data_IF_290180474286
#
_entry.id   IF_290180474286
#
_cell.length_a   1.000
_cell.length_b   1.000
_cell.length_c   1.000
_cell.angle_alpha   90.00
_cell.angle_beta   90.00
_cell.angle_gamma   90.00
#
_symmetry.space_group_name_H-M   'P 1'
#
loop_
_entity.id
_entity.type
_entity.pdbx_description
1 polymer ?
#
# COMPACT_ATOMS: atom_id res chain seq x y z
N UNK A 1 -5.27 21.27 -2.32
CA UNK A 1 -6.47 20.77 -1.79
C UNK A 1 -5.66 21.12 -0.08
N UNK A 2 -6.91 21.15 0.54
CA UNK A 2 -6.77 21.64 2.03
C UNK A 2 -6.09 21.23 3.40
N UNK A 3 -5.24 21.50 3.77
CA UNK A 3 -4.21 20.76 4.76
C UNK A 3 -4.73 21.16 6.47
N UNK A 4 -5.20 20.20 7.06
CA UNK A 4 -5.50 20.23 8.35
C UNK A 4 -4.68 19.58 9.43
N UNK A 5 -4.91 20.08 10.40
CA UNK A 5 -4.16 19.54 11.55
C UNK A 5 -4.71 18.33 12.42
N UNK A 6 -4.33 17.36 12.65
CA UNK A 6 -5.25 16.03 13.17
C UNK A 6 -4.74 15.72 14.25
N UNK A 7 -5.09 14.67 15.19
CA UNK A 7 -4.76 14.26 16.42
C UNK A 7 -4.71 12.50 16.50
N UNK A 8 -3.67 11.49 16.00
CA UNK A 8 -4.03 10.12 16.20
C UNK A 8 -3.39 9.61 17.28
N UNK A 9 -4.48 8.69 18.30
CA UNK A 9 -3.95 8.27 19.44
C UNK A 9 -3.69 6.71 18.71
N UNK A 10 -2.41 6.55 19.03
CA UNK A 10 -2.01 5.11 18.73
C UNK A 10 -0.98 4.68 20.50
N UNK A 11 -0.90 3.36 20.77
CA UNK A 11 -0.62 2.82 21.81
C UNK A 11 -0.22 3.58 22.88
N UNK A 12 -1.69 4.27 23.00
CA UNK A 12 -2.04 4.83 24.52
C UNK A 12 -0.95 6.70 24.08
N UNK A 13 -0.45 6.66 23.22
CA UNK A 13 0.46 8.28 23.11
C UNK A 13 -0.32 8.95 22.18
N UNK A 14 -0.45 10.24 22.55
CA UNK A 14 -0.99 10.92 21.24
C UNK A 14 -0.19 11.69 19.94
N UNK A 15 -0.08 12.07 19.03
CA UNK A 15 0.37 12.23 17.79
C UNK A 15 -0.12 13.41 17.06
N UNK A 16 0.45 14.16 16.94
CA UNK A 16 0.06 15.42 16.17
C UNK A 16 0.19 15.24 15.03
N UNK A 17 -0.53 15.49 13.89
CA UNK A 17 -0.19 15.74 12.73
C UNK A 17 -0.50 16.49 11.79
N UNK A 18 0.02 17.08 10.68
CA UNK A 18 -0.85 17.91 9.41
C UNK A 18 -0.95 17.17 8.24
N UNK A 19 -1.87 17.11 7.77
CA UNK A 19 -2.49 16.12 6.98
C UNK A 19 -3.08 17.27 5.30
N UNK A 20 -3.52 16.09 4.82
CA UNK A 20 -4.19 16.80 3.62
C UNK A 20 -5.73 15.83 4.23
N UNK A 21 -6.51 17.57 4.11
CA UNK A 21 -8.02 16.82 4.36
C UNK A 21 -8.60 15.71 3.74
N UNK A 22 -8.47 15.50 2.71
CA UNK A 22 -9.51 14.53 1.72
C UNK A 22 -9.14 13.14 1.86
N UNK A 23 -7.37 13.05 2.88
CA UNK A 23 -7.06 11.98 3.22
C UNK A 23 -7.26 11.32 4.93
N UNK A 24 -8.13 12.36 5.18
CA UNK A 24 -7.94 12.03 6.55
C UNK A 24 -8.98 10.63 7.65
N UNK A 25 -9.62 10.04 6.72
CA UNK A 25 -10.17 8.99 6.83
C UNK A 25 -9.33 7.82 6.75
N UNK A 26 -8.39 7.71 6.16
CA UNK A 26 -7.75 7.07 5.87
C UNK A 26 -6.48 6.94 7.22
N UNK A 27 -6.12 7.64 7.76
CA UNK A 27 -5.38 8.08 9.02
C UNK A 27 -6.19 7.54 10.16
N UNK A 28 -7.53 7.83 9.89
CA UNK A 28 -8.32 6.92 11.53
C UNK A 28 -8.36 5.71 10.92
N UNK A 29 -8.48 5.44 10.24
CA UNK A 29 -8.42 3.74 9.56
C UNK A 29 -7.24 2.88 10.41
N UNK A 30 -6.24 3.95 9.70
CA UNK A 30 -4.77 3.41 10.11
C UNK A 30 -4.81 3.44 12.50
N UNK A 31 -4.95 4.39 12.45
CA UNK A 31 -4.91 4.22 14.15
C UNK A 31 -5.85 2.97 14.66
N UNK A 32 -7.07 3.12 14.09
CA UNK A 32 -8.07 2.12 14.77
C UNK A 32 -7.28 0.30 14.42
N UNK A 33 -7.14 0.32 13.32
CA UNK A 33 -6.31 -0.96 12.90
C UNK A 33 -4.47 -1.20 13.66
N UNK A 34 -3.82 -0.43 13.57
CA UNK A 34 -2.62 -0.44 14.90
C UNK A 34 -2.84 -0.49 15.90
N UNK A 35 -3.69 0.10 16.92
CA UNK A 35 -4.69 -0.31 17.73
C UNK A 35 -4.97 -1.38 18.35
N UNK A 36 -5.69 -1.91 17.04
CA UNK A 36 -6.75 -3.20 17.04
C UNK A 36 -5.30 -4.61 17.52
N UNK A 37 -3.99 -4.55 16.53
CA UNK A 37 -3.04 -5.24 16.23
C UNK A 37 -2.87 -5.22 17.58
N UNK A 38 -2.05 -4.14 17.91
CA UNK A 38 -1.71 -4.09 19.56
C UNK A 38 -2.27 -4.59 20.73
N UNK A 39 -3.64 -4.42 20.37
CA UNK A 39 -4.33 -5.09 21.68
C UNK A 39 -4.55 -6.61 21.15
N UNK A 40 -4.56 -6.99 20.04
CA UNK A 40 -4.34 -8.43 19.41
C UNK A 40 -2.58 -9.18 20.21
N UNK A 41 -1.83 -8.56 20.04
CA UNK A 41 -0.56 -8.84 20.62
C UNK A 41 -0.40 -8.94 22.14
N UNK A 42 -1.07 -7.78 22.76
CA UNK A 42 -0.74 -7.40 23.91
C UNK A 42 -1.66 -8.95 24.72
N UNK A 43 -3.01 -9.30 24.21
CA UNK A 43 -3.47 -10.75 24.63
C UNK A 43 -2.61 -11.69 24.22
N UNK A 44 -2.14 -11.79 23.29
CA UNK A 44 -1.42 -13.29 23.02
C UNK A 44 -0.23 -13.39 24.00
N UNK A 45 0.85 -11.96 24.34
CA UNK A 45 1.88 -12.06 24.97
C UNK A 45 1.86 -12.15 26.06
N UNK A 46 0.76 -11.46 26.60
CA UNK A 46 0.66 -10.85 28.05
C UNK A 46 1.48 -10.07 28.53
N UNK A 47 1.88 -10.46 29.71
CA UNK A 47 2.72 -9.34 30.71
C UNK A 47 4.08 -9.25 30.57
N UNK A 48 5.06 -10.19 29.20
CA UNK A 48 5.88 -10.63 28.78
C UNK A 48 6.20 -9.74 27.88
N UNK A 49 5.49 -8.87 27.27
CA UNK A 49 6.00 -7.79 26.49
C UNK A 49 5.50 -6.42 26.61
N UNK A 50 6.10 -5.43 26.59
CA UNK A 50 5.43 -4.27 27.35
C UNK A 50 5.17 -3.48 25.40
N UNK A 51 4.34 -2.21 26.04
CA UNK A 51 3.65 -1.63 24.84
C UNK A 51 4.77 -1.69 23.69
N UNK A 52 5.66 -1.16 23.44
CA UNK A 52 6.91 -0.54 22.62
C UNK A 52 7.26 -2.20 21.63
N UNK A 53 7.27 -3.05 22.65
CA UNK A 53 7.05 -4.82 21.82
C UNK A 53 6.09 -4.80 20.63
N UNK A 54 5.07 -4.63 21.60
CA UNK A 54 3.55 -4.90 21.00
C UNK A 54 3.74 -4.16 19.73
N UNK A 55 4.38 -2.65 19.84
CA UNK A 55 3.88 -2.23 18.47
C UNK A 55 5.18 -2.23 17.54
N UNK A 56 6.12 -3.01 18.09
CA UNK A 56 7.42 -3.29 16.89
C UNK A 56 6.70 -4.81 16.47
N UNK A 57 5.90 -5.81 17.14
CA UNK A 57 5.57 -6.76 16.22
C UNK A 57 4.66 -6.22 15.42
N UNK A 58 3.95 -5.69 15.79
CA UNK A 58 2.38 -4.59 14.56
C UNK A 58 3.39 -4.09 13.58
N UNK A 59 4.10 -3.18 13.67
CA UNK A 59 4.55 -2.33 12.28
C UNK A 59 5.67 -3.80 11.53
N UNK A 60 6.37 -4.82 12.12
CA UNK A 60 6.99 -5.89 11.42
C UNK A 60 5.62 -6.74 10.53
N UNK A 61 4.59 -7.21 11.23
CA UNK A 61 3.42 -8.19 10.54
C UNK A 61 3.04 -7.34 9.31
N UNK A 62 2.95 -5.67 9.68
CA UNK A 62 2.41 -4.67 9.04
C UNK A 62 3.54 -4.39 7.00
N UNK A 63 4.74 -4.60 7.75
CA UNK A 63 5.54 -4.47 6.79
C UNK A 63 5.62 -5.84 6.11
N UNK A 64 5.60 -7.20 6.34
CA UNK A 64 5.51 -8.22 6.06
C UNK A 64 4.02 -8.93 4.67
N UNK A 65 2.96 -7.67 5.46
CA UNK A 65 1.82 -8.06 4.86
C UNK A 65 2.12 -7.05 3.34
N UNK A 66 2.77 -5.79 3.76
CA UNK A 66 2.68 -4.91 2.38
C UNK A 66 4.25 -5.66 1.53
N UNK A 67 5.25 -6.33 1.89
CA UNK A 67 6.44 -6.87 0.90
C UNK A 67 5.54 -8.06 0.84
N UNK A 68 4.47 -8.64 1.10
CA UNK A 68 4.08 -9.80 0.58
C UNK A 68 3.14 -9.18 -0.40
N UNK A 69 2.19 -8.11 -0.29
CA UNK A 69 1.40 -7.71 -1.83
C UNK A 69 1.92 -6.81 -2.33
N UNK A 70 2.95 -6.34 -2.23
CA UNK A 70 4.15 -5.86 -3.24
C UNK A 70 4.56 -7.29 -4.46
N UNK A 71 5.08 -8.10 -3.13
CA UNK A 71 5.52 -9.19 -4.37
C UNK A 71 4.88 -9.57 -5.45
N UNK A 72 3.04 -10.05 -4.90
CA UNK A 72 2.15 -10.59 -5.64
C UNK A 72 1.67 -9.57 -6.61
N UNK A 73 1.51 -8.27 -6.50
CA UNK A 73 1.62 -7.16 -7.33
C UNK A 73 2.62 -6.88 -8.53
N UNK A 74 3.78 -7.60 -8.23
CA UNK A 74 5.23 -7.48 -9.34
C UNK A 74 4.70 -8.20 -10.25
N UNK A 75 4.54 -7.82 -11.26
CA UNK A 75 4.12 -8.67 -12.70
C UNK A 75 5.46 -9.78 -12.74
N UNK A 76 5.50 -10.73 -12.38
CA UNK A 76 6.61 -12.05 -12.55
C UNK A 76 7.98 -12.19 -14.53
N UNK A 77 8.78 -12.06 -14.15
CA UNK A 77 9.78 -11.87 -15.52
C UNK A 77 8.98 -12.30 -16.76
N UNK A 78 7.92 -13.79 -16.35
CA UNK A 78 7.30 -14.09 -17.24
C UNK A 78 6.17 -13.74 -17.86
N UNK A 79 5.24 -12.91 -16.84
CA UNK A 79 4.08 -11.85 -17.35
C UNK A 79 4.76 -10.71 -18.03
N UNK A 80 6.05 -10.50 -17.73
CA UNK A 80 6.81 -8.81 -18.39
C UNK A 80 7.04 -8.94 -19.94
N UNK A 81 7.64 -10.05 -20.01
CA UNK A 81 8.09 -10.62 -21.37
C UNK A 81 6.66 -11.34 -22.22
N UNK A 82 5.62 -11.82 -21.18
CA UNK A 82 4.58 -11.89 -22.40
C UNK A 82 3.95 -10.62 -22.95
N UNK A 83 3.65 -9.64 -21.74
CA UNK A 83 3.36 -8.34 -22.00
C UNK A 83 4.43 -7.74 -23.64
N UNK A 84 5.77 -7.83 -23.22
CA UNK A 84 6.36 -8.04 -24.72
C UNK A 84 6.38 -8.40 -25.73
N UNK A 85 5.76 -9.73 -25.71
CA UNK A 85 5.15 -10.31 -26.98
C UNK A 85 4.19 -9.89 -27.68
N UNK A 86 2.88 -9.34 -26.67
CA UNK A 86 2.07 -8.91 -27.16
C UNK A 86 1.93 -7.35 -27.95
N UNK A 87 3.29 -6.65 -27.09
CA UNK A 87 3.03 -5.79 -27.80
C UNK A 87 3.64 -5.59 -29.51
N UNK A 88 4.77 -6.66 -29.33
CA UNK A 88 5.71 -6.73 -30.48
C UNK A 88 4.62 -7.07 -31.45
N UNK A 89 3.84 -8.23 -31.47
CA UNK A 89 2.33 -8.66 -32.14
C UNK A 89 1.45 -7.45 -32.30
N UNK A 90 1.38 -6.61 -31.69
CA UNK A 90 0.58 -5.03 -31.88
C UNK A 90 0.97 -4.56 -32.86
N UNK A 91 2.48 -4.21 -32.43
CA UNK A 91 3.50 -3.15 -33.18
C UNK A 91 3.43 -3.87 -34.62
N UNK A 92 3.63 -5.28 -35.27
CA UNK A 92 3.44 -5.55 -36.36
C UNK A 92 2.41 -5.68 -37.09
N UNK A 93 1.24 -5.88 -36.48
CA UNK A 93 0.06 -5.72 -37.01
C UNK A 93 -0.51 -4.01 -37.22
N UNK A 94 -0.11 -3.27 -35.99
CA UNK A 94 -0.49 -1.74 -36.69
C UNK A 94 0.07 -1.14 -37.90
N UNK A 95 1.58 -1.74 -37.78
CA UNK A 95 2.74 -1.41 -39.07
C UNK A 95 2.19 -2.31 -40.54
N UNK A 96 1.39 -3.40 -40.33
CA UNK A 96 0.48 -3.78 -41.59
C UNK A 96 -0.50 -3.00 -42.28
N UNK A 97 -1.02 -2.36 -41.26
CA UNK A 97 -2.38 -1.67 -42.08
C UNK A 97 -1.62 -0.22 -42.92
N UNK A 98 -2.41 -0.32 -44.11
CA UNK A 98 -1.97 0.70 -45.09
C UNK A 98 -2.59 2.00 -44.45
N UNK A 99 -1.61 2.83 -43.72
CA UNK A 99 -1.71 4.20 -43.55
C UNK A 99 -3.01 4.77 -44.64
N UNK A 100 -3.67 5.49 -44.76
CA UNK A 100 -5.25 5.98 -45.35
C UNK A 100 -4.38 7.04 -45.53
N UNK A 101 -3.89 7.55 -47.08
CA UNK A 101 -3.22 8.68 -46.72
C UNK A 101 -4.15 9.71 -46.89
N UNK A 102 -4.56 10.79 -46.23
CA UNK A 102 -5.45 11.61 -45.86
C UNK A 102 -5.27 12.53 -47.31
N UNK A 103 -5.81 12.48 -48.24
CA UNK A 103 -5.96 13.09 -49.57
C UNK A 103 -6.56 14.32 -49.08
N UNK A 104 -5.73 15.70 -49.28
CA UNK A 104 -5.82 16.83 -49.46
C UNK A 104 -6.86 17.16 -50.24
#
# INVERSE_FOLDING_TARGET
MAKQKISLKVGGKSYQMTIDSDKEEIYRLAEREVNNSVGKYQKIFGESFTMQDCLAIAALQSNINYITISKQNELGDEDMKALDELSKRLDQHLNRIPKKKATK
#
